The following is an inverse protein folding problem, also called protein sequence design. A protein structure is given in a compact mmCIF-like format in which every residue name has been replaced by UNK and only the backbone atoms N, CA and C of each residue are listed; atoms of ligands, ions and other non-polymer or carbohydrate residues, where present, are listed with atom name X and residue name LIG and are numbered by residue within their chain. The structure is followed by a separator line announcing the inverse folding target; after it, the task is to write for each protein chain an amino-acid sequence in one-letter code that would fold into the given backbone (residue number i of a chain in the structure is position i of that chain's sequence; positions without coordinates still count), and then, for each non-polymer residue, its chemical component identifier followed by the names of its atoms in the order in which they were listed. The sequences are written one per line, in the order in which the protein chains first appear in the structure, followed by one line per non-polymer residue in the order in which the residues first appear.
data_IF_212733703621
#
_entry.id   IF_212733703621
#
_cell.length_a   1.000
_cell.length_b   1.000
_cell.length_c   1.000
_cell.angle_alpha   90.00
_cell.angle_beta   90.00
_cell.angle_gamma   90.00
#
_symmetry.space_group_name_H-M   'P 1'
#
loop_
_entity.id
_entity.type
_entity.pdbx_description
1 polymer ?
#
# COMPACT_ATOMS: atom_id res chain seq x y z
N UNK A 1 5.98 5.21 -1.76
CA UNK A 1 6.31 6.49 -2.93
C UNK A 1 5.55 5.78 -4.41
N UNK A 2 5.25 6.63 -5.02
CA UNK A 2 4.63 6.00 -6.32
C UNK A 2 4.99 4.90 -7.29
N UNK A 3 6.62 5.31 -7.02
CA UNK A 3 7.39 4.69 -8.23
C UNK A 3 7.34 3.35 -7.38
N UNK A 4 7.43 3.32 -6.14
CA UNK A 4 7.33 1.91 -5.20
C UNK A 4 5.88 1.02 -5.61
N UNK A 5 5.13 1.67 -5.49
CA UNK A 5 3.81 1.22 -5.64
C UNK A 5 3.97 0.17 -7.10
N UNK A 6 4.63 1.50 -8.40
CA UNK A 6 4.58 0.95 -9.30
C UNK A 6 5.50 -0.82 -9.88
N UNK A 7 6.74 -0.31 -9.16
CA UNK A 7 7.61 -1.39 -9.03
C UNK A 7 6.65 -3.05 -8.21
N UNK A 8 5.80 -2.52 -7.45
CA UNK A 8 4.49 -3.54 -6.60
C UNK A 8 3.95 -3.98 -7.86
N UNK A 9 3.60 -3.77 -8.75
CA UNK A 9 2.75 -3.67 -9.68
C UNK A 9 3.24 -4.86 -10.71
N UNK A 10 4.59 -4.16 -11.20
CA UNK A 10 5.28 -5.01 -11.77
C UNK A 10 6.03 -5.91 -11.70
N UNK A 11 6.37 -6.18 -10.07
CA UNK A 11 6.61 -7.33 -9.34
C UNK A 11 5.29 -8.70 -9.49
N UNK A 12 4.48 -8.33 -9.31
CA UNK A 12 3.58 -9.24 -9.83
C UNK A 12 3.24 -9.74 -11.09
N UNK A 13 3.25 -8.94 -11.71
CA UNK A 13 3.28 -9.26 -13.35
C UNK A 13 4.44 -10.62 -13.83
N UNK A 14 5.20 -9.78 -13.35
CA UNK A 14 6.80 -10.88 -13.20
C UNK A 14 6.20 -12.13 -12.89
N UNK A 15 5.52 -12.12 -11.49
CA UNK A 15 5.23 -13.50 -11.36
C UNK A 15 4.38 -14.11 -11.43
N UNK A 16 3.45 -13.81 -12.13
CA UNK A 16 2.44 -14.59 -13.10
C UNK A 16 2.73 -14.93 -14.31
N UNK A 17 3.87 -14.05 -14.67
CA UNK A 17 4.42 -14.98 -16.13
C UNK A 17 5.45 -15.87 -15.89
N UNK A 18 6.16 -15.79 -15.00
CA UNK A 18 7.01 -16.68 -14.17
C UNK A 18 6.61 -18.09 -14.03
N UNK A 19 4.75 -18.26 -13.29
CA UNK A 19 4.38 -19.09 -12.74
C UNK A 19 3.45 -19.69 -14.24
N UNK A 20 3.44 -19.28 -15.45
CA UNK A 20 2.89 -19.52 -16.83
C UNK A 20 1.58 -18.96 -16.78
N UNK A 21 1.19 -18.04 -16.03
CA UNK A 21 -0.05 -17.38 -16.08
C UNK A 21 0.21 -16.31 -16.87
N UNK A 22 -1.15 -15.39 -17.38
CA UNK A 22 -1.83 -14.88 -18.30
C UNK A 22 -1.86 -13.47 -17.54
N UNK A 23 -1.43 -12.42 -18.17
CA UNK A 23 -1.85 -11.02 -17.30
C UNK A 23 -3.00 -10.66 -18.17
N UNK A 24 -4.15 -10.16 -17.41
CA UNK A 24 -5.17 -9.35 -17.93
C UNK A 24 -5.17 -7.88 -17.36
N UNK A 25 -5.14 -6.40 -18.02
CA UNK A 25 -5.45 -5.45 -17.55
C UNK A 25 -6.36 -4.92 -17.88
N UNK A 26 -6.65 -4.01 -16.76
CA UNK A 26 -8.26 -3.55 -16.97
C UNK A 26 -7.46 -1.80 -16.40
N UNK A 27 -9.07 -1.30 -16.51
CA UNK A 27 -8.70 0.31 -16.83
C UNK A 27 -8.67 0.68 -15.30
N UNK A 28 -7.47 1.82 -14.87
CA UNK A 28 -7.12 2.20 -13.62
C UNK A 28 -8.13 3.01 -13.48
N UNK A 29 -9.09 3.21 -12.24
CA UNK A 29 -9.68 4.52 -12.42
C UNK A 29 -9.31 5.81 -11.71
N UNK A 30 -9.60 6.43 -11.78
CA UNK A 30 -9.01 8.03 -11.43
C UNK A 30 -9.06 7.67 -9.62
N UNK A 31 -8.78 8.50 -9.07
CA UNK A 31 -8.51 8.76 -7.46
C UNK A 31 -10.05 9.52 -7.19
N UNK A 32 -10.72 8.78 -6.07
CA UNK A 32 -11.96 9.60 -5.62
C UNK A 32 -11.57 11.11 -5.42
N UNK A 33 -10.23 11.26 -4.62
CA UNK A 33 -10.54 12.53 -4.30
C UNK A 33 -9.08 13.23 -4.96
N UNK A 34 -9.25 14.46 -5.17
CA UNK A 34 -7.96 14.86 -6.22
C UNK A 34 -7.48 16.09 -5.52
N UNK A 35 -8.25 17.12 -4.47
CA UNK A 35 -8.00 17.74 -3.54
C UNK A 35 -7.76 17.27 -2.25
N UNK A 36 -6.80 18.09 -1.30
CA UNK A 36 -6.23 17.92 -0.21
C UNK A 36 -6.18 18.64 0.39
N UNK A 37 -6.99 19.34 1.39
CA UNK A 37 -7.30 20.47 2.38
C UNK A 37 -6.03 20.25 3.49
N UNK A 38 -5.42 19.78 3.81
CA UNK A 38 -4.26 19.16 4.70
C UNK A 38 -3.22 18.29 4.53
N UNK A 39 -2.28 18.76 5.30
CA UNK A 39 -1.07 17.72 5.53
C UNK A 39 -1.86 16.22 6.10
N UNK A 40 -2.52 16.40 7.21
CA UNK A 40 -2.88 15.60 8.23
C UNK A 40 -4.06 14.40 7.45
N UNK A 41 -4.68 15.21 6.44
CA UNK A 41 -6.36 14.51 5.69
C UNK A 41 -5.21 13.49 4.50
N UNK A 42 -3.90 14.25 3.81
CA UNK A 42 -3.82 13.77 2.73
C UNK A 42 -2.87 12.18 3.62
N UNK A 43 -2.13 12.41 4.40
CA UNK A 43 -1.75 11.11 5.62
C UNK A 43 -2.55 10.21 5.68
N UNK A 44 -3.77 10.89 6.23
CA UNK A 44 -5.02 9.88 7.11
C UNK A 44 -5.71 8.77 5.42
N UNK A 45 -5.61 9.64 4.24
CA UNK A 45 -6.02 8.82 3.31
C UNK A 45 -5.10 8.33 2.90
N UNK A 46 -3.96 8.38 2.50
CA UNK A 46 -3.06 7.32 2.38
C UNK A 46 -2.57 6.25 3.75
N UNK A 47 -3.34 6.23 4.47
CA UNK A 47 -3.09 5.29 6.16
C UNK A 47 -4.18 4.10 5.46
N UNK A 48 -5.41 5.31 5.23
CA UNK A 48 -6.75 4.07 4.56
C UNK A 48 -6.74 3.13 3.52
N UNK A 49 -5.81 3.65 2.46
CA UNK A 49 -5.44 2.93 1.23
C UNK A 49 -4.65 1.93 1.47
N UNK A 50 -3.66 2.26 2.30
CA UNK A 50 -2.32 1.25 2.79
C UNK A 50 -3.04 -0.26 3.57
N UNK A 51 -4.05 0.33 4.50
CA UNK A 51 -4.53 -1.07 4.74
C UNK A 51 -5.74 -1.80 4.01
N UNK A 52 -6.41 -0.79 3.20
CA UNK A 52 -6.70 -1.77 2.08
C UNK A 52 -6.42 -2.05 0.90
N UNK A 53 -4.73 -1.70 0.66
CA UNK A 53 -4.25 -3.01 0.06
C UNK A 53 -3.68 -4.12 0.82
N UNK A 54 -3.24 -3.64 2.39
CA UNK A 54 -2.78 -4.94 2.36
C UNK A 54 -3.95 -5.91 3.03
N UNK A 55 -5.18 -5.89 3.27
CA UNK A 55 -6.63 -6.49 3.39
C UNK A 55 -6.98 -7.36 2.20
N UNK A 56 -6.39 -6.69 0.76
CA UNK A 56 -6.31 -7.16 -0.46
C UNK A 56 -5.71 -8.32 -0.55
N UNK A 57 -4.14 -7.97 0.13
CA UNK A 57 -2.81 -9.15 0.06
C UNK A 57 -2.95 -9.99 1.12
N UNK A 58 -3.66 -10.03 2.67
CA UNK A 58 -4.35 -10.91 2.95
C UNK A 58 -5.15 -12.02 2.32
N UNK A 59 -6.36 -11.24 1.83
CA UNK A 59 -7.09 -12.19 1.37
C UNK A 59 -6.85 -12.79 -0.08
N UNK A 60 -5.57 -12.60 -0.82
CA UNK A 60 -4.80 -13.00 -1.69
C UNK A 60 -3.79 -14.65 -0.83
N UNK A 61 -3.13 -14.21 0.14
CA UNK A 61 -2.45 -15.09 0.50
C UNK A 61 -3.54 -16.33 1.28
N UNK A 62 -4.91 -16.11 1.60
CA UNK A 62 -5.61 -16.63 2.41
C UNK A 62 -6.44 -17.53 0.89
N UNK A 63 -6.44 -17.06 -0.32
CA UNK A 63 -6.42 -17.47 -1.31
C UNK A 63 -5.55 -18.69 -1.68
N UNK A 64 -3.89 -18.46 -1.66
CA UNK A 64 -2.98 -19.29 -1.89
C UNK A 64 -2.95 -20.31 -0.68
N UNK A 65 -3.29 -19.84 0.80
CA UNK A 65 -3.49 -21.10 1.38
C UNK A 65 -4.67 -21.90 1.10
N UNK A 66 -5.52 -21.67 0.78
CA UNK A 66 -6.63 -22.37 0.59
C UNK A 66 -6.68 -23.85 -0.95
N UNK A 67 -5.23 -23.02 -1.60
CA UNK A 67 -5.04 -23.99 -2.92
C UNK A 67 -3.81 -24.42 -2.91
N UNK A 68 -2.97 -24.80 -1.48
CA UNK A 68 -2.15 -25.14 -1.26
C UNK A 68 -0.67 -24.27 -2.49
N UNK A 69 -0.75 -23.39 -2.34
CA UNK A 69 0.30 -22.52 -3.07
C UNK A 69 1.27 -21.84 -1.85
N UNK A 70 2.11 -23.22 -1.45
CA UNK A 70 3.09 -22.47 -0.66
C UNK A 70 4.46 -21.47 -1.32
N UNK A 71 4.34 -21.65 -2.61
CA UNK A 71 5.59 -20.59 -2.93
C UNK A 71 5.04 -18.99 -3.30
N UNK A 72 3.50 -18.97 -3.70
CA UNK A 72 2.97 -17.74 -3.84
C UNK A 72 2.57 -16.95 -2.22
N UNK A 73 2.44 -17.88 -1.43
CA UNK A 73 2.31 -17.29 0.00
C UNK A 73 3.78 -16.91 0.73
N UNK A 74 4.78 -17.90 0.59
CA UNK A 74 5.96 -17.34 0.64
C UNK A 74 6.31 -16.00 -0.31
N UNK A 75 6.20 -15.84 -1.41
CA UNK A 75 6.11 -14.53 -2.26
C UNK A 75 5.15 -13.41 -1.99
N UNK A 76 4.50 -13.35 -1.24
CA UNK A 76 3.38 -12.62 -0.77
C UNK A 76 4.38 -12.52 0.59
N UNK A 77 4.30 -12.65 1.41
CA UNK A 77 5.24 -12.59 2.82
C UNK A 77 6.33 -12.23 2.75
N UNK A 78 7.48 -12.38 1.80
CA UNK A 78 8.51 -12.14 1.54
C UNK A 78 8.69 -10.32 1.34
N UNK A 79 7.63 -10.40 0.01
CA UNK A 79 7.86 -8.99 -0.90
C UNK A 79 6.51 -8.15 -0.96
N UNK A 80 5.62 -8.25 -0.11
CA UNK A 80 4.93 -7.61 0.17
C UNK A 80 4.33 -7.54 2.10
N UNK A 81 3.65 -8.24 2.51
CA UNK A 81 2.87 -8.28 3.97
C UNK A 81 4.50 -7.61 4.77
N UNK A 82 5.35 -7.97 4.58
CA UNK A 82 6.30 -7.30 5.79
C UNK A 82 6.46 -5.76 5.46
N UNK A 83 6.53 -5.15 3.98
CA UNK A 83 6.82 -4.07 3.57
C UNK A 83 5.32 -3.00 3.90
N UNK A 84 4.22 -3.68 3.93
CA UNK A 84 2.74 -3.08 4.04
C UNK A 84 2.50 -2.81 5.56
N UNK A 85 3.42 -3.75 6.28
CA UNK A 85 3.23 -3.40 7.98
C UNK A 85 3.84 -2.26 8.41
N UNK A 86 5.11 -2.12 8.08
CA UNK A 86 6.19 -1.70 8.19
C UNK A 86 5.78 0.50 7.52
N UNK A 87 5.04 0.08 6.39
CA UNK A 87 4.45 1.27 5.85
C UNK A 87 3.32 2.15 6.43
N UNK A 88 2.35 1.04 6.88
CA UNK A 88 1.02 1.31 7.55
C UNK A 88 1.16 2.17 9.00
N UNK A 89 2.40 1.42 9.83
CA UNK A 89 2.93 1.91 10.87
C UNK A 89 3.72 3.41 10.94
N UNK A 90 4.34 3.80 9.91
CA UNK A 90 4.86 4.56 9.20
C UNK A 90 4.00 6.05 9.19
N UNK A 91 2.82 5.56 8.60
CA UNK A 91 1.86 6.25 8.03
C UNK A 91 0.88 6.81 9.05
N UNK A 92 0.73 5.69 10.15
CA UNK A 92 0.26 5.92 10.99
C UNK A 92 1.15 6.88 12.93
N UNK A 93 2.42 7.00 12.27
CA UNK A 93 3.23 7.89 13.35
C UNK A 93 3.06 9.17 12.71
N UNK A 94 2.91 9.21 11.44
CA UNK A 94 3.03 10.60 10.79
C UNK A 94 1.31 11.15 10.97
N UNK A 95 0.50 10.34 11.11
CA UNK A 95 -0.82 11.14 11.43
C UNK A 95 -1.01 11.45 12.83
N UNK A 96 -0.72 10.57 13.63
CA UNK A 96 -0.29 10.98 14.80
C UNK A 96 0.65 11.94 15.68
N UNK A 97 2.02 12.23 15.02
CA UNK A 97 2.59 13.54 14.56
C UNK A 97 1.95 14.39 14.06
N UNK A 98 1.28 14.70 12.77
CA UNK A 98 0.48 15.65 12.52
C UNK A 98 -0.98 16.17 13.16
N UNK A 99 -1.55 15.52 13.94
CA UNK A 99 -2.29 15.69 14.85
C UNK A 99 -2.04 16.76 16.35
N UNK A 100 -0.82 16.31 16.81
CA UNK A 100 -0.07 17.02 17.86
C UNK A 100 0.41 17.84 17.56
N UNK A 101 1.20 18.17 16.21
CA UNK A 101 1.71 19.22 15.83
C UNK A 101 0.88 20.63 15.24
N UNK A 102 -0.48 20.17 15.05
CA UNK A 102 -1.39 21.36 14.51
C UNK A 102 -1.20 21.61 13.31
N UNK A 103 -1.80 22.40 12.48
CA UNK A 103 -2.25 22.96 11.23
C UNK A 103 -1.06 24.36 11.25
N UNK A 104 -0.52 24.58 10.16
CA UNK A 104 0.40 25.63 9.72
C UNK A 104 1.85 25.58 10.30
N UNK A 105 2.48 26.32 11.26
CA UNK A 105 4.10 25.95 11.51
C UNK A 105 3.90 24.91 12.29
N UNK A 106 2.92 23.84 12.36
CA UNK A 106 2.66 22.58 12.98
C UNK A 106 3.58 21.56 11.61
N UNK A 107 2.50 22.35 10.79
CA UNK A 107 3.06 21.28 9.31
C UNK A 107 4.41 20.98 9.06
N UNK A 108 4.17 22.91 8.78
CA UNK A 108 6.03 23.17 8.32
C UNK A 108 7.00 23.01 8.94
N UNK A 109 7.08 22.91 9.96
CA UNK A 109 8.11 21.97 11.24
C UNK A 109 8.10 20.40 10.43
N UNK A 110 6.95 20.00 10.59
CA UNK A 110 6.87 18.38 10.54
C UNK A 110 7.06 18.25 9.00
N UNK A 111 7.16 18.67 7.93
CA UNK A 111 7.65 18.64 6.36
C UNK A 111 9.06 18.91 6.77
N UNK A 112 9.62 19.54 7.47
CA UNK A 112 11.33 19.69 7.73
C UNK A 112 11.58 18.76 8.11
#
# INVERSE_FOLDING_TARGET
SSNDEREHAQRLMDFQNKRGGRIVLQDIPKPVKQEWSSCLEAMEAALELEKTVNQALLDLHGIACKNNDPQFQDFLETHYLTEQVDSIKKLADYVTNLKRVGSGLGEYMFDK
#
